data_IF_161248519664
#
_entry.id   IF_161248519664
#
_cell.length_a   1.000
_cell.length_b   1.000
_cell.length_c   1.000
_cell.angle_alpha   90.00
_cell.angle_beta   90.00
_cell.angle_gamma   90.00
#
_symmetry.space_group_name_H-M   'P 1'
#
loop_
_entity.id
_entity.type
_entity.pdbx_description
1 polymer ?
#
# COMPACT_ATOMS: atom_id res chain seq x y z
N UNK A 1 -13.01 0.07 -18.87
CA UNK A 1 -12.47 2.04 -18.49
C UNK A 1 -10.66 1.74 -18.14
N UNK A 2 -10.32 2.47 -19.09
CA UNK A 2 -8.55 2.42 -18.77
C UNK A 2 -8.45 2.90 -16.77
N UNK A 3 -8.53 2.47 -16.11
CA UNK A 3 -8.35 2.47 -14.66
C UNK A 3 -7.08 3.46 -14.75
N UNK A 4 -6.73 4.25 -14.37
CA UNK A 4 -5.54 5.41 -14.54
C UNK A 4 -4.19 4.03 -13.52
N UNK A 5 -3.32 4.25 -14.09
CA UNK A 5 -2.06 3.75 -14.03
C UNK A 5 -1.66 4.40 -12.59
N UNK A 6 -1.96 5.78 -12.82
CA UNK A 6 -1.27 6.64 -11.75
C UNK A 6 -2.47 7.62 -11.42
N UNK A 7 -2.80 7.40 -10.12
CA UNK A 7 -3.24 8.59 -9.43
C UNK A 7 -2.85 9.91 -9.10
N UNK A 8 -3.13 11.01 -10.24
CA UNK A 8 -2.70 12.18 -9.74
C UNK A 8 -3.46 13.18 -9.24
N UNK A 9 -5.03 12.65 -9.08
CA UNK A 9 -5.27 13.78 -8.17
C UNK A 9 -5.07 13.29 -6.58
N UNK A 10 -5.41 12.29 -6.03
CA UNK A 10 -4.51 11.41 -5.09
C UNK A 10 -3.49 12.57 -4.54
N UNK A 11 -2.21 12.41 -5.48
CA UNK A 11 -0.83 12.78 -5.18
C UNK A 11 -1.58 14.39 -5.33
N UNK A 12 -2.05 15.27 -6.12
CA UNK A 12 -2.39 16.75 -5.73
C UNK A 12 -3.25 17.14 -4.22
N UNK A 13 -3.98 16.07 -3.74
CA UNK A 13 -4.74 16.24 -2.61
C UNK A 13 -3.33 16.18 -1.35
N UNK A 14 -3.00 15.09 -1.82
CA UNK A 14 -1.84 14.88 -0.68
C UNK A 14 -1.09 15.74 -0.23
N UNK A 15 -0.57 17.18 -1.68
CA UNK A 15 0.28 18.08 -1.60
C UNK A 15 -0.53 19.14 -0.81
N UNK A 16 -1.69 19.17 -1.39
CA UNK A 16 -2.75 20.42 -0.83
C UNK A 16 -2.82 20.66 0.47
N UNK A 17 -2.88 19.01 1.23
CA UNK A 17 -3.28 19.07 2.63
C UNK A 17 -2.10 19.01 3.42
N UNK A 18 -0.90 18.58 3.28
CA UNK A 18 0.19 18.13 3.61
C UNK A 18 1.05 19.22 4.87
N UNK A 19 1.35 20.56 4.14
CA UNK A 19 1.45 21.68 4.82
C UNK A 19 0.96 21.61 5.89
N UNK A 20 -0.43 21.73 5.68
CA UNK A 20 -1.03 22.12 7.34
C UNK A 20 -1.26 21.42 8.00
N UNK A 21 -0.99 20.21 7.80
CA UNK A 21 -1.06 18.57 8.82
C UNK A 21 0.38 18.68 9.34
N UNK A 22 1.72 19.13 8.64
CA UNK A 22 2.55 19.08 9.41
C UNK A 22 2.64 20.19 10.17
N UNK A 23 2.83 21.26 9.88
CA UNK A 23 2.21 22.47 10.48
C UNK A 23 2.21 22.64 11.87
N UNK A 24 0.81 22.14 11.75
CA UNK A 24 -0.58 21.83 13.39
C UNK A 24 0.72 20.46 13.84
N UNK A 25 1.15 19.35 13.22
CA UNK A 25 2.20 17.92 13.91
C UNK A 25 3.00 18.78 14.54
N UNK A 26 4.03 19.69 14.48
CA UNK A 26 5.45 20.82 14.29
C UNK A 26 4.62 21.54 15.59
N UNK A 27 3.64 22.53 15.86
CA UNK A 27 3.25 23.27 16.51
C UNK A 27 3.02 21.90 18.02
N UNK A 28 2.14 21.37 17.98
CA UNK A 28 1.84 20.05 19.19
C UNK A 28 2.76 19.22 19.56
N UNK A 29 4.17 19.10 18.62
CA UNK A 29 5.39 18.39 19.51
C UNK A 29 6.07 19.56 19.55
N UNK A 30 5.85 20.77 19.62
CA UNK A 30 7.24 21.61 19.87
C UNK A 30 8.50 21.97 19.21
N UNK A 31 8.86 20.79 18.25
CA UNK A 31 10.59 20.36 17.93
C UNK A 31 10.18 19.99 16.05
N UNK A 32 11.37 20.22 15.56
CA UNK A 32 11.21 19.87 14.21
C UNK A 32 10.92 18.22 13.69
N UNK A 33 10.52 17.89 12.68
CA UNK A 33 10.48 16.46 12.41
C UNK A 33 10.90 15.77 11.14
N UNK A 34 11.07 14.60 11.28
CA UNK A 34 12.06 13.97 10.19
C UNK A 34 10.95 13.57 8.97
N UNK A 35 11.02 13.13 7.87
CA UNK A 35 10.36 13.19 6.85
C UNK A 35 9.10 11.97 7.08
N UNK A 36 9.67 11.06 7.64
CA UNK A 36 9.06 9.65 8.30
C UNK A 36 8.13 9.92 9.14
N UNK A 37 8.56 10.87 10.17
CA UNK A 37 7.42 11.35 10.92
C UNK A 37 6.38 12.64 10.46
N UNK A 38 6.67 13.67 9.43
CA UNK A 38 5.83 14.56 8.42
C UNK A 38 4.89 13.55 7.90
N UNK A 39 5.06 12.48 7.40
CA UNK A 39 4.30 11.27 6.54
C UNK A 39 3.41 10.86 8.04
N UNK A 40 3.70 10.12 8.68
CA UNK A 40 3.51 9.51 9.85
C UNK A 40 1.57 10.52 10.15
N UNK A 41 2.30 11.51 10.80
CA UNK A 41 1.40 12.72 11.28
C UNK A 41 0.23 13.07 10.28
N UNK A 42 0.87 12.91 8.68
CA UNK A 42 0.37 13.75 8.15
C UNK A 42 -1.37 12.44 7.45
N UNK A 43 -0.76 11.62 7.69
CA UNK A 43 -2.05 10.23 7.50
C UNK A 43 -2.47 9.88 8.97
N UNK A 44 -2.26 10.33 9.77
CA UNK A 44 -3.25 9.89 10.90
C UNK A 44 -4.82 10.02 10.39
N UNK A 45 -5.48 9.23 11.25
CA UNK A 45 -7.10 8.74 10.82
C UNK A 45 -7.75 9.93 11.25
N UNK A 46 -8.84 10.17 10.55
CA UNK A 46 -9.58 11.47 11.24
C UNK A 46 -10.17 11.15 12.44
N UNK A 47 -9.96 12.43 13.03
CA UNK A 47 -10.58 12.36 14.08
C UNK A 47 -9.25 12.24 15.38
N UNK A 48 -8.23 11.86 14.84
CA UNK A 48 -7.18 11.30 16.23
C UNK A 48 -6.60 12.70 16.77
N UNK A 49 -6.39 12.84 17.92
CA UNK A 49 -5.88 14.27 18.41
C UNK A 49 -4.33 13.98 18.34
N UNK A 50 -3.93 15.16 17.93
CA UNK A 50 -2.52 15.42 17.96
C UNK A 50 -1.59 15.33 18.82
N UNK A 51 -0.93 15.01 19.06
CA UNK A 51 -0.11 14.69 20.68
C UNK A 51 1.64 13.72 20.15
N UNK A 52 2.61 14.29 20.62
CA UNK A 52 3.51 13.88 20.75
C UNK A 52 3.01 12.31 21.31
N UNK A 53 3.37 11.12 20.44
CA UNK A 53 2.89 10.08 20.54
C UNK A 53 4.41 9.14 20.90
N UNK A 54 4.27 8.49 22.12
CA UNK A 54 5.23 7.47 22.53
C UNK A 54 5.62 6.47 21.86
N UNK A 55 6.93 6.59 20.45
CA UNK A 55 7.69 5.16 19.89
C UNK A 55 7.61 4.11 21.19
N UNK A 56 7.41 3.27 20.06
CA UNK A 56 7.39 1.97 20.25
C UNK A 56 6.10 1.68 21.93
N UNK A 57 5.42 2.42 22.10
CA UNK A 57 4.06 2.20 22.95
C UNK A 57 2.91 2.70 22.43
N UNK A 58 2.52 3.87 22.28
CA UNK A 58 1.38 4.30 22.00
C UNK A 58 0.38 3.66 20.51
N UNK A 59 -0.28 3.35 20.12
CA UNK A 59 -1.02 2.49 19.48
C UNK A 59 -1.80 3.93 18.68
N UNK A 60 -1.69 3.58 17.17
CA UNK A 60 -2.30 5.24 16.74
C UNK A 60 -2.67 4.66 15.06
N UNK A 61 -3.81 5.43 15.16
CA UNK A 61 -4.62 5.11 13.81
C UNK A 61 -3.87 5.49 12.87
N UNK A 62 -3.59 5.33 11.66
CA UNK A 62 -3.30 5.57 10.12
C UNK A 62 -4.12 5.85 9.07
N UNK A 63 -4.47 6.60 8.17
CA UNK A 63 -4.52 6.44 7.23
C UNK A 63 -4.40 6.13 5.49
N UNK A 64 -3.87 5.17 5.39
CA UNK A 64 -2.82 4.40 4.17
C UNK A 64 -3.27 5.18 3.04
N UNK A 65 -2.75 6.16 1.78
CA UNK A 65 -3.02 6.36 0.76
C UNK A 65 -3.68 5.22 -0.04
N UNK A 66 -2.81 3.91 -0.10
CA UNK A 66 -3.06 2.76 -0.86
C UNK A 66 -2.73 1.43 -0.47
N UNK A 67 -3.08 0.55 -1.10
CA UNK A 67 -2.80 -1.16 -0.76
C UNK A 67 -2.35 -1.52 -2.12
N UNK A 68 -1.15 -2.13 -1.61
CA UNK A 68 -0.33 -3.12 -3.05
C UNK A 68 -0.70 -4.67 -2.14
N UNK A 69 -1.02 -5.66 -3.64
CA UNK A 69 -1.01 -6.87 -2.94
C UNK A 69 -0.12 -7.84 -3.93
N UNK A 70 0.59 -8.90 -3.75
CA UNK A 70 0.63 -9.49 -4.79
C UNK A 70 0.06 -11.18 -4.43
N UNK A 71 0.33 -11.89 -5.76
CA UNK A 71 -0.41 -12.62 -6.20
C UNK A 71 -0.70 -13.71 -5.09
N UNK A 72 0.34 -14.54 -4.49
CA UNK A 72 -0.04 -15.29 -3.32
C UNK A 72 -0.99 -14.92 -2.10
N UNK A 73 -0.60 -14.20 -1.76
CA UNK A 73 -1.52 -13.23 -0.44
C UNK A 73 -2.75 -12.74 -0.74
N UNK A 74 -2.56 -12.34 -2.18
CA UNK A 74 -4.22 -11.40 -2.13
C UNK A 74 -5.40 -12.10 -2.26
N UNK A 75 -4.93 -13.85 -2.97
CA UNK A 75 -6.14 -14.69 -3.16
C UNK A 75 -7.07 -14.78 -1.37
N UNK A 76 -6.36 -14.66 0.14
CA UNK A 76 -7.29 -14.43 1.14
C UNK A 76 -7.36 -13.28 1.27
N UNK A 77 -6.89 -11.86 0.95
CA UNK A 77 -7.27 -10.91 1.75
C UNK A 77 -8.46 -10.62 0.95
N UNK A 78 -8.61 -10.94 -0.72
CA UNK A 78 -9.61 -10.95 -1.50
C UNK A 78 -10.82 -11.89 -1.32
N UNK A 79 -10.27 -12.75 -0.67
CA UNK A 79 -11.84 -13.30 -0.16
C UNK A 79 -12.41 -13.02 1.21
N UNK A 80 -11.66 -12.46 2.18
CA UNK A 80 -12.28 -11.68 3.25
C UNK A 80 -12.86 -10.30 2.67
N UNK A 81 -12.01 -9.74 1.99
CA UNK A 81 -12.78 -8.37 1.26
C UNK A 81 -14.19 -8.45 0.98
N UNK A 82 -14.52 -9.52 0.50
CA UNK A 82 -15.70 -10.25 -0.36
C UNK A 82 -16.85 -10.18 0.70
N UNK A 83 -16.44 -10.34 1.90
CA UNK A 83 -17.63 -10.70 3.32
C UNK A 83 -17.40 -9.37 3.71
N UNK A 84 -16.95 -8.46 3.40
CA UNK A 84 -17.45 -6.70 3.94
C UNK A 84 -18.58 -6.30 3.34
N UNK A 85 -19.18 -6.44 2.04
CA UNK A 85 -20.97 -5.97 1.71
C UNK A 85 -20.29 -5.03 1.04
N UNK A 86 -18.93 -4.34 0.53
CA UNK A 86 -18.63 -2.95 -0.28
C UNK A 86 -18.72 -3.50 -1.29
N UNK A 87 -19.29 -2.48 -2.28
CA UNK A 87 -19.37 -2.65 -3.32
C UNK A 87 -18.02 -2.25 -4.34
N UNK A 88 -17.10 -1.29 -3.74
CA UNK A 88 -15.22 -1.13 -4.32
C UNK A 88 -14.41 -0.99 -3.27
N UNK A 89 -13.42 -0.65 -3.43
CA UNK A 89 -12.59 -0.75 -2.23
C UNK A 89 -12.46 0.99 -2.19
N UNK A 90 -11.95 1.11 -0.66
CA UNK A 90 -12.29 2.97 0.01
C UNK A 90 -10.94 2.87 -0.93
N UNK A 91 -9.84 2.54 -0.85
CA UNK A 91 -8.33 3.22 -1.48
C UNK A 91 -7.87 2.58 -2.71
N UNK A 92 -7.25 2.89 -3.17
CA UNK A 92 -6.53 2.89 -4.72
C UNK A 92 -5.47 1.43 -4.01
N UNK A 93 -6.01 0.71 -4.80
CA UNK A 93 -5.56 -1.16 -4.53
C UNK A 93 -5.06 -1.88 -5.83
N UNK A 94 -3.70 -2.72 -5.66
CA UNK A 94 -3.13 -2.85 -6.83
C UNK A 94 -2.82 -4.07 -6.71
N UNK A 95 -3.31 -5.28 -7.57
CA UNK A 95 -2.54 -6.85 -7.14
C UNK A 95 -2.02 -7.16 -8.66
N UNK A 96 -0.93 -7.48 -8.12
CA UNK A 96 0.60 -7.99 -9.13
C UNK A 96 0.79 -9.72 -8.58
N UNK A 97 0.82 -9.96 -10.59
CA UNK A 97 0.98 -11.63 -10.55
C UNK A 97 2.37 -11.61 -10.65
N UNK A 98 3.35 -11.68 -10.24
CA UNK A 98 4.49 -11.96 -9.87
C UNK A 98 5.37 -12.92 -9.19
N UNK A 99 4.50 -13.35 -7.87
CA UNK A 99 5.36 -14.55 -7.14
C UNK A 99 4.68 -16.11 -7.33
N UNK A 100 3.86 -16.23 -8.38
CA UNK A 100 4.11 -17.88 -8.59
C UNK A 100 4.46 -18.28 -10.01
N UNK A 101 5.14 -17.09 -10.61
CA UNK A 101 6.30 -17.34 -11.87
C UNK A 101 7.77 -17.67 -10.66
N UNK A 102 7.76 -19.13 -11.65
CA UNK A 102 9.00 -19.37 -11.02
C UNK A 102 10.07 -19.11 -12.07
N UNK A 103 11.43 -18.36 -11.71
CA UNK A 103 12.55 -18.18 -12.45
C UNK A 103 13.46 -19.47 -13.04
N UNK A 104 13.31 -20.35 -12.94
CA UNK A 104 13.82 -21.51 -13.51
C UNK A 104 14.21 -21.63 -14.73
N UNK A 105 13.76 -21.72 -15.78
CA UNK A 105 14.46 -22.19 -16.83
C UNK A 105 14.51 -21.19 -18.03
N UNK A 106 13.37 -20.28 -18.17
CA UNK A 106 13.55 -18.55 -18.69
C UNK A 106 12.45 -17.98 -18.41
N UNK A 107 12.26 -16.84 -18.84
CA UNK A 107 11.20 -16.07 -19.02
C UNK A 107 10.05 -16.56 -20.03
N UNK A 108 10.18 -16.77 -20.78
CA UNK A 108 8.78 -17.49 -21.83
C UNK A 108 8.65 -18.99 -21.15
N UNK A 109 9.17 -19.70 -21.35
CA UNK A 109 8.74 -21.09 -20.52
C UNK A 109 8.29 -21.10 -19.18
N UNK A 110 8.65 -20.28 -18.40
CA UNK A 110 8.31 -20.38 -16.85
C UNK A 110 6.92 -19.33 -16.67
N UNK A 111 7.02 -18.25 -17.48
CA UNK A 111 5.80 -17.29 -17.37
C UNK A 111 4.43 -18.07 -17.94
N UNK A 112 4.46 -18.96 -19.33
CA UNK A 112 3.49 -19.96 -19.99
C UNK A 112 3.25 -21.11 -19.11
N UNK A 113 4.17 -21.64 -18.64
CA UNK A 113 4.04 -22.48 -17.16
C UNK A 113 3.04 -21.79 -16.15
N UNK A 114 3.38 -20.81 -15.81
CA UNK A 114 2.83 -20.08 -14.93
C UNK A 114 1.12 -19.78 -14.80
N UNK A 115 1.08 -19.10 -16.05
CA UNK A 115 -0.48 -19.20 -16.73
C UNK A 115 -1.24 -20.64 -16.91
N UNK A 116 -0.77 -21.42 -17.06
CA UNK A 116 -1.28 -23.07 -16.98
C UNK A 116 -1.65 -23.34 -15.87
N UNK A 117 -0.51 -23.55 -15.11
CA UNK A 117 -0.50 -23.66 -13.72
C UNK A 117 -1.52 -23.30 -12.70
N UNK A 118 -1.37 -22.00 -12.81
CA UNK A 118 -2.13 -20.65 -11.91
C UNK A 118 -3.39 -19.92 -12.62
N UNK A 119 -3.88 -20.91 -13.51
CA UNK A 119 -4.93 -20.63 -14.21
C UNK A 119 -6.07 -19.79 -13.34
N UNK A 120 -6.47 -20.92 -12.60
CA UNK A 120 -8.08 -20.61 -11.26
C UNK A 120 -7.75 -19.35 -10.82
N UNK A 121 -6.53 -19.18 -9.98
CA UNK A 121 -5.74 -17.94 -9.22
C UNK A 121 -6.03 -16.64 -10.07
N UNK A 122 -5.29 -17.02 -11.61
CA UNK A 122 -5.11 -15.50 -11.91
C UNK A 122 -6.68 -15.04 -12.49
N UNK A 123 -7.47 -16.25 -13.12
CA UNK A 123 -8.85 -15.68 -13.50
C UNK A 123 -9.85 -15.45 -12.26
N UNK A 124 -9.57 -15.49 -11.20
CA UNK A 124 -10.41 -15.11 -9.42
C UNK A 124 -9.71 -13.65 -9.83
N UNK A 125 -8.18 -13.45 -9.52
CA UNK A 125 -7.65 -12.30 -9.39
C UNK A 125 -7.92 -10.94 -10.55
N UNK A 126 -8.57 -11.39 -11.29
CA UNK A 126 -8.52 -10.69 -12.69
C UNK A 126 -9.96 -10.33 -12.55
N UNK A 127 -10.83 -11.10 -12.12
CA UNK A 127 -12.15 -11.04 -11.85
C UNK A 127 -12.68 -10.20 -10.83
N UNK A 128 -12.30 -10.30 -9.47
CA UNK A 128 -12.49 -9.95 -8.41
C UNK A 128 -11.99 -8.44 -8.72
N UNK A 129 -10.29 -8.11 -9.01
CA UNK A 129 -10.27 -6.71 -9.42
C UNK A 129 -10.93 -6.03 -10.32
N UNK A 130 -11.71 -6.80 -11.25
CA UNK A 130 -12.25 -5.53 -11.98
C UNK A 130 -14.14 -5.31 -11.13
N UNK A 131 -14.78 -6.35 -10.81
CA UNK A 131 -15.63 -6.30 -9.66
C UNK A 131 -15.24 -4.92 -8.53
N UNK A 132 -14.31 -5.17 -8.17
CA UNK A 132 -13.97 -4.28 -6.93
C UNK A 132 -13.55 -2.47 -7.70
N UNK A 133 -12.68 -2.46 -8.21
CA UNK A 133 -12.12 -1.23 -9.06
C UNK A 133 -10.52 -1.56 -8.42
N UNK A 134 -9.70 -2.76 -8.27
CA UNK A 134 -8.66 -2.81 -7.96
C UNK A 134 -7.87 -3.39 -9.49
N UNK A 135 -6.57 -1.96 -9.20
CA UNK A 135 -5.58 -2.13 -10.60
C UNK A 135 -5.17 -3.74 -10.57
N UNK A 136 -5.18 -4.31 -12.00
CA UNK A 136 -4.59 -5.57 -12.00
C UNK A 136 -3.34 -5.98 -13.15
N UNK A 137 -2.33 -6.56 -12.53
CA UNK A 137 -1.25 -6.42 -12.86
C UNK A 137 -0.69 -7.97 -13.29
N UNK A 138 -1.36 -8.28 -14.79
CA UNK A 138 -1.04 -9.96 -14.96
C UNK A 138 0.44 -10.45 -15.06
N UNK A 139 0.23 -11.52 -14.78
CA UNK A 139 1.50 -12.53 -14.91
C UNK A 139 2.70 -12.06 -16.23
N UNK A 140 3.86 -11.71 -15.71
CA UNK A 140 4.84 -11.00 -16.70
C UNK A 140 4.48 -9.45 -16.48
N UNK A 141 4.01 -9.09 -15.84
CA UNK A 141 4.18 -7.61 -16.51
C UNK A 141 5.14 -7.05 -15.06
N UNK A 142 5.60 -7.23 -14.75
CA UNK A 142 6.91 -6.86 -13.57
C UNK A 142 6.72 -7.89 -12.06
N UNK A 143 7.57 -7.31 -11.25
CA UNK A 143 8.27 -7.02 -10.30
C UNK A 143 7.23 -6.26 -9.58
N UNK A 144 6.23 -6.85 -8.29
CA UNK A 144 5.06 -5.96 -7.75
C UNK A 144 5.95 -4.58 -7.30
N UNK A 145 7.09 -4.64 -6.53
CA UNK A 145 7.98 -3.87 -6.26
C UNK A 145 8.65 -2.36 -7.33
N UNK A 146 9.01 -2.75 -7.97
CA UNK A 146 9.82 -2.02 -9.25
C UNK A 146 8.08 -1.62 -9.88
N UNK A 147 7.38 -2.08 -9.90
CA UNK A 147 6.12 -1.89 -10.78
C UNK A 147 5.32 -0.46 -9.68
N UNK A 148 5.24 -0.44 -8.84
CA UNK A 148 4.59 -0.04 -7.66
C UNK A 148 5.62 1.46 -7.57
N UNK A 149 7.20 1.30 -7.84
CA UNK A 149 8.22 2.10 -7.66
C UNK A 149 8.05 2.83 -8.76
N UNK A 150 8.00 2.14 -10.23
CA UNK A 150 7.80 3.20 -11.30
C UNK A 150 6.30 3.71 -11.54
N UNK A 151 5.52 3.32 -11.06
CA UNK A 151 4.00 3.97 -11.82
C UNK A 151 3.25 4.46 -10.05
N UNK A 152 3.35 4.19 -9.06
CA UNK A 152 2.34 4.47 -7.87
C UNK A 152 3.54 5.85 -6.93
N UNK A 153 4.32 5.36 -6.79
CA UNK A 153 5.21 5.79 -5.72
C UNK A 153 5.79 7.33 -5.66
N UNK A 154 5.50 8.23 -5.06
CA UNK A 154 5.42 9.66 -4.43
C UNK A 154 5.88 9.76 -3.34
N UNK A 155 6.74 10.91 -2.92
CA UNK A 155 7.33 11.66 -1.75
C UNK A 155 6.46 11.97 -0.92
N UNK A 156 6.49 11.83 0.26
CA UNK A 156 5.32 12.05 0.57
C UNK A 156 4.15 11.22 1.40
N UNK A 157 3.82 10.19 0.35
CA UNK A 157 2.91 9.05 0.44
C UNK A 157 2.79 7.93 2.03
N UNK A 158 2.20 7.15 1.98
CA UNK A 158 2.01 6.26 2.55
C UNK A 158 1.21 4.99 2.51
N UNK A 159 1.94 3.87 2.07
CA UNK A 159 1.59 3.13 1.97
C UNK A 159 1.31 1.78 2.46
N UNK A 160 0.72 0.60 2.83
CA UNK A 160 1.02 -0.65 3.05
C UNK A 160 0.51 -1.90 1.79
N UNK A 161 1.36 -3.03 2.54
CA UNK A 161 1.70 -4.17 1.19
C UNK A 161 1.57 -5.22 1.99
N UNK A 162 0.90 -6.42 0.87
CA UNK A 162 0.76 -7.76 1.72
C UNK A 162 1.93 -8.49 1.04
N UNK A 163 3.31 -7.77 1.04
CA UNK A 163 4.71 -8.09 0.95
C UNK A 163 5.64 -8.21 1.76
N UNK A 164 6.97 -8.45 2.71
CA UNK A 164 7.61 -7.75 3.30
C UNK A 164 8.69 -6.92 2.34
N UNK A 165 8.47 -6.44 1.06
CA UNK A 165 9.48 -5.75 0.35
C UNK A 165 8.84 -4.66 0.00
N UNK A 166 7.35 -4.20 0.58
CA UNK A 166 6.67 -3.07 0.44
C UNK A 166 7.55 -1.97 0.76
N UNK A 167 8.76 -1.92 1.57
CA UNK A 167 9.57 -0.82 2.16
C UNK A 167 10.53 -0.29 0.83
N UNK A 168 10.45 -1.18 -0.02
CA UNK A 168 11.34 -0.54 -1.65
C UNK A 168 10.02 1.15 -2.34
N UNK A 169 9.42 1.17 -1.93
CA UNK A 169 8.76 2.59 -2.11
C UNK A 169 9.46 3.63 -1.29
N UNK A 170 9.66 3.56 -0.26
CA UNK A 170 10.76 4.28 0.71
C UNK A 170 11.69 4.76 -0.16
N UNK A 171 12.60 4.30 -1.48
CA UNK A 171 13.25 4.62 -2.64
C UNK A 171 12.95 6.01 -2.68
N UNK A 172 11.40 6.48 -3.21
CA UNK A 172 11.04 7.77 -3.84
C UNK A 172 10.41 8.47 -2.38
N UNK A 173 10.86 8.42 -1.44
CA UNK A 173 10.28 9.28 -0.32
C UNK A 173 8.64 8.83 0.21
N UNK A 174 8.31 7.51 0.25
CA UNK A 174 6.86 7.57 0.85
C UNK A 174 7.35 6.36 2.55
N UNK A 175 6.33 6.34 2.93
CA UNK A 175 6.42 5.20 4.25
C UNK A 175 5.96 3.98 3.55
N UNK A 176 6.18 3.47 3.31
CA UNK A 176 6.14 1.83 3.04
C UNK A 176 6.20 0.26 3.95
N UNK A 177 5.47 -0.19 4.15
CA UNK A 177 5.13 -1.02 5.82
C UNK A 177 4.08 -2.18 4.71
N UNK A 178 5.28 -3.30 4.70
CA UNK A 178 4.95 -4.58 4.54
C UNK A 178 4.02 -5.05 5.99
N UNK A 179 2.67 -5.80 5.77
CA UNK A 179 1.70 -5.68 6.63
C UNK A 179 0.92 -7.53 6.13
N UNK A 180 -0.06 -7.96 7.22
CA UNK A 180 -0.63 -8.70 6.70
C UNK A 180 -1.99 -8.75 5.88
N UNK A 181 -2.37 -9.45 5.47
CA UNK A 181 -3.80 -9.44 4.31
C UNK A 181 -4.84 -8.85 5.45
N UNK A 182 -4.98 -9.54 6.66
CA UNK A 182 -6.00 -8.57 7.30
C UNK A 182 -6.22 -6.93 7.67
N UNK A 183 -4.74 -6.79 7.51
CA UNK A 183 -4.45 -4.93 7.89
C UNK A 183 -4.89 -4.50 6.13
N UNK A 184 -4.59 -5.22 4.92
CA UNK A 184 -5.05 -4.96 4.00
C UNK A 184 -6.41 -4.92 3.87
N UNK A 185 -7.07 -5.88 4.17
CA UNK A 185 -8.94 -5.94 4.03
C UNK A 185 -9.55 -4.72 4.74
N UNK A 186 -9.17 -4.37 5.84
CA UNK A 186 -9.61 -3.11 6.90
C UNK A 186 -9.42 -1.82 6.14
N UNK A 187 -7.91 -1.84 5.05
CA UNK A 187 -7.36 -0.48 4.97
C UNK A 187 -8.35 -0.21 3.51
N UNK A 188 -8.73 -1.83 2.75
CA UNK A 188 -9.83 -1.72 1.48
C UNK A 188 -11.05 -1.38 1.73
N UNK A 189 -11.29 -1.89 2.52
CA UNK A 189 -13.06 -1.89 3.72
C UNK A 189 -12.96 -0.45 4.03
N UNK A 190 -11.81 0.64 4.41
CA UNK A 190 -12.30 2.08 4.17
C UNK A 190 -11.93 2.38 6.11
N UNK A 191 -11.61 1.22 6.82
CA UNK A 191 -10.91 1.02 8.34
C UNK A 191 -9.61 2.07 8.49
N UNK A 192 -9.55 2.11 9.89
CA UNK A 192 -8.55 2.72 10.28
C UNK A 192 -7.38 1.76 10.16
N UNK A 193 -6.00 2.25 10.00
CA UNK A 193 -5.06 0.89 10.02
C UNK A 193 -4.44 1.29 11.29
N UNK A 194 -4.18 0.43 12.31
CA UNK A 194 -3.33 0.62 13.72
C UNK A 194 -2.66 0.20 13.47
N UNK A 195 -1.08 0.93 14.16
CA UNK A 195 -0.04 0.70 14.16
C UNK A 195 0.53 0.95 15.73
N UNK A 196 1.36 0.93 16.02
CA UNK A 196 2.00 1.06 16.96
C UNK A 196 3.23 2.10 16.63
N UNK A 197 3.32 3.53 16.98
CA UNK A 197 3.99 4.37 16.86
C UNK A 197 5.51 3.92 16.46
N UNK A 198 6.35 4.37 15.25
CA UNK A 198 7.58 3.50 15.27
C UNK A 198 8.70 3.91 15.83
N UNK A 199 9.99 3.30 15.90
CA UNK A 199 11.23 3.86 16.38
C UNK A 199 11.69 4.14 15.26
N UNK A 200 12.10 5.40 14.90
CA UNK A 200 13.25 5.73 13.41
C UNK A 200 14.63 5.38 13.74
N UNK A 201 14.68 4.52 13.00
CA UNK A 201 16.55 4.34 12.90
C UNK A 201 16.33 5.05 11.73
N UNK A 202 17.94 6.01 11.47
CA UNK A 202 18.42 6.28 10.95
C UNK A 202 19.54 5.57 10.17
N UNK A 203 19.86 5.27 9.06
CA UNK A 203 20.90 4.63 8.45
C UNK A 203 21.28 5.63 7.73
N UNK A 204 22.92 5.92 7.90
CA UNK A 204 23.99 6.66 6.66
C UNK A 204 24.67 5.75 5.88
N UNK A 205 24.36 5.71 4.85
CA UNK A 205 25.73 4.57 3.54
C UNK A 205 26.56 5.68 3.51
#
# INVERSE_FOLDING_TARGET
ALHMVFDLDLIKKTYAEMPAKVDAARKALGRPLTLTEKILYAHLWKGIALQDFTRGKDYVDFAPDRVAMQDATAQMALLQFMTCGRDKVAVPSTVHCDHLILAKVGAKKDLQLALETNREVYDFLGSISDKYGIGFWKAGAGIIHQVVLENYAFPGGMMIGTDSHTPNAGGLGMVAIGVGGADAVDVMAGLAWELKMPKVIGVKL
#
